data_IF_174406504375
#
_entry.id   IF_174406504375
#
_cell.length_a   1.000
_cell.length_b   1.000
_cell.length_c   1.000
_cell.angle_alpha   90.00
_cell.angle_beta   90.00
_cell.angle_gamma   90.00
#
_symmetry.space_group_name_H-M   'P 1'
#
loop_
_entity.id
_entity.type
_entity.pdbx_description
1 polymer ?
#
# COMPACT_ATOMS: atom_id res chain seq x y z
N UNK A 1 11.08 -8.89 7.04
CA UNK A 1 12.06 -7.67 5.71
C UNK A 1 11.36 -6.66 5.39
N UNK A 2 12.16 -5.67 5.27
CA UNK A 2 12.11 -4.29 4.89
C UNK A 2 13.28 -3.96 4.42
N UNK A 3 13.25 -4.58 3.18
CA UNK A 3 14.40 -4.99 2.54
C UNK A 3 15.35 -4.34 2.81
N UNK A 4 15.86 -3.29 3.21
CA UNK A 4 17.28 -1.93 3.73
C UNK A 4 17.31 -1.40 4.70
N UNK A 5 17.83 -1.64 5.69
CA UNK A 5 17.83 -1.11 7.08
C UNK A 5 18.12 0.25 7.15
N UNK A 6 19.04 0.69 5.98
CA UNK A 6 19.11 2.94 5.83
C UNK A 6 17.52 3.15 5.04
N UNK A 7 16.66 2.28 4.35
CA UNK A 7 15.91 2.73 3.55
C UNK A 7 14.59 2.75 4.28
N UNK A 8 13.85 4.07 4.44
CA UNK A 8 12.39 4.01 5.04
C UNK A 8 11.66 4.14 4.25
N UNK A 9 11.46 4.88 3.04
CA UNK A 9 10.81 5.19 1.97
C UNK A 9 11.28 5.14 0.24
N UNK A 10 10.80 4.41 -0.24
CA UNK A 10 11.43 4.45 -1.83
C UNK A 10 9.95 5.06 -2.45
N UNK A 11 10.02 5.71 -3.71
CA UNK A 11 8.96 6.19 -4.74
C UNK A 11 9.70 5.30 -6.32
N UNK A 12 8.02 5.27 -7.12
CA UNK A 12 8.51 4.49 -7.71
C UNK A 12 7.07 4.82 -8.93
N UNK A 13 6.74 3.86 -10.26
CA UNK A 13 5.51 3.58 -10.28
C UNK A 13 5.07 2.42 -10.26
N UNK A 14 3.72 1.73 -10.75
CA UNK A 14 2.80 0.74 -10.23
C UNK A 14 2.03 0.86 -11.56
N UNK A 15 2.19 -0.20 -12.88
CA UNK A 15 1.72 -0.37 -13.98
C UNK A 15 0.98 -1.88 -14.08
N UNK A 16 1.48 -2.58 -13.72
CA UNK A 16 1.00 -4.49 -13.08
C UNK A 16 0.90 -4.69 -12.25
N UNK A 17 2.27 -4.61 -10.98
CA UNK A 17 1.94 -4.82 -9.53
C UNK A 17 3.16 -4.05 -9.09
N UNK A 18 4.20 -3.24 -9.88
CA UNK A 18 6.07 -3.01 -9.60
C UNK A 18 5.84 -2.31 -8.54
N UNK A 19 4.83 -2.11 -7.18
CA UNK A 19 5.44 -1.79 -6.27
C UNK A 19 4.39 -2.66 -5.04
N UNK A 20 3.01 -3.27 -5.73
CA UNK A 20 2.34 -4.55 -4.63
C UNK A 20 3.16 -5.40 -4.74
N UNK A 21 3.87 -5.95 -5.65
CA UNK A 21 4.84 -7.40 -5.45
C UNK A 21 6.00 -7.29 -4.99
N UNK A 22 6.62 -6.37 -4.91
CA UNK A 22 8.23 -6.50 -4.30
C UNK A 22 7.22 -6.04 -3.07
N UNK A 23 6.16 -5.05 -2.19
CA UNK A 23 6.22 -4.80 -1.25
C UNK A 23 5.17 -6.36 -0.25
N UNK A 24 4.72 -6.99 -1.09
CA UNK A 24 3.89 -8.70 -0.77
C UNK A 24 5.48 -9.26 -0.57
N UNK A 25 5.94 -9.63 -1.55
CA UNK A 25 7.29 -10.02 -1.09
C UNK A 25 8.22 -9.69 -0.14
N UNK A 26 8.32 -8.60 0.41
CA UNK A 26 9.62 -7.62 1.13
C UNK A 26 8.76 -7.47 2.45
N UNK A 27 7.76 -7.89 2.84
CA UNK A 27 7.07 -7.71 3.88
C UNK A 27 7.20 -5.63 4.39
N UNK A 28 6.69 -4.98 3.91
CA UNK A 28 6.42 -3.66 3.02
C UNK A 28 5.00 -3.29 2.71
N UNK A 29 4.80 -2.03 2.99
CA UNK A 29 3.68 -1.56 2.59
C UNK A 29 3.98 -0.59 0.66
N UNK A 30 2.91 -0.92 0.07
CA UNK A 30 2.87 -0.90 -1.27
C UNK A 30 2.19 -0.30 -1.66
N UNK A 31 2.13 1.28 -1.71
CA UNK A 31 0.78 2.15 -2.28
C UNK A 31 0.80 1.92 -3.75
N UNK A 32 -0.47 1.67 -4.40
CA UNK A 32 -0.98 2.14 -5.62
C UNK A 32 -1.79 2.91 -5.63
N UNK A 33 -2.14 4.43 -5.78
CA UNK A 33 -3.17 5.53 -5.56
C UNK A 33 -4.33 5.49 -6.68
N UNK A 34 -5.32 5.40 -6.81
CA UNK A 34 -6.03 5.57 -7.97
C UNK A 34 -5.40 6.53 -9.52
N UNK A 35 -5.93 6.26 -10.56
CA UNK A 35 -4.92 6.50 -11.56
C UNK A 35 -5.05 7.68 -11.79
N UNK A 36 -4.09 8.56 -12.19
CA UNK A 36 -4.13 10.33 -12.29
C UNK A 36 -4.22 11.07 -11.23
N UNK A 37 -4.45 10.06 -10.07
CA UNK A 37 -4.61 11.51 -8.90
C UNK A 37 -3.03 11.96 -8.36
N UNK A 38 -1.58 11.48 -9.02
CA UNK A 38 -0.58 11.95 -8.81
C UNK A 38 0.45 11.88 -10.17
N UNK A 39 0.41 12.78 -10.82
CA UNK A 39 1.29 13.37 -11.74
C UNK A 39 2.69 12.71 -12.23
N UNK A 40 2.78 11.73 -12.99
CA UNK A 40 3.83 11.49 -13.23
C UNK A 40 4.90 12.46 -14.44
N UNK A 41 4.87 13.75 -14.52
CA UNK A 41 5.64 14.27 -15.15
C UNK A 41 7.43 13.97 -15.00
N UNK A 42 8.00 13.73 -16.47
CA UNK A 42 9.62 13.85 -16.44
C UNK A 42 9.34 12.10 -15.48
N UNK A 43 8.65 11.17 -15.84
CA UNK A 43 9.17 9.30 -15.57
C UNK A 43 8.77 9.66 -16.80
N UNK A 44 9.61 7.96 -17.16
CA UNK A 44 9.32 7.04 -18.47
C UNK A 44 8.11 6.18 -18.25
N UNK A 45 7.30 6.47 -19.49
CA UNK A 45 6.13 5.77 -19.01
C UNK A 45 6.31 4.84 -20.29
N UNK A 46 6.20 3.49 -19.48
CA UNK A 46 5.97 2.35 -19.79
C UNK A 46 4.96 1.60 -21.05
N UNK A 47 3.23 2.42 -19.89
CA UNK A 47 2.17 2.32 -20.35
C UNK A 47 1.37 3.21 -19.42
N UNK A 48 1.43 4.72 -20.11
CA UNK A 48 0.58 5.91 -19.49
C UNK A 48 -0.74 5.80 -19.17
N UNK A 49 -1.62 4.76 -20.06
CA UNK A 49 -2.92 4.52 -19.30
C UNK A 49 -3.28 3.41 -17.95
N UNK A 50 -2.25 2.78 -17.49
CA UNK A 50 -2.09 1.92 -16.34
C UNK A 50 -1.05 2.37 -15.19
N UNK A 51 0.22 3.31 -15.45
CA UNK A 51 1.04 3.85 -14.82
C UNK A 51 0.44 4.81 -13.45
N UNK A 52 1.16 4.80 -12.51
CA UNK A 52 0.22 5.17 -11.22
C UNK A 52 1.61 5.48 -10.34
N UNK A 53 1.85 6.89 -10.23
CA UNK A 53 3.11 7.11 -9.44
C UNK A 53 2.71 6.37 -7.48
N UNK A 54 3.20 5.34 -6.91
CA UNK A 54 3.52 4.80 -6.20
C UNK A 54 4.59 5.01 -5.16
N UNK A 55 4.81 4.44 -4.10
CA UNK A 55 5.87 4.31 -3.21
C UNK A 55 5.60 3.26 -1.74
N UNK A 56 6.89 2.60 -1.72
CA UNK A 56 6.86 1.59 -0.54
C UNK A 56 7.54 2.10 0.77
N UNK A 57 6.65 1.95 1.70
CA UNK A 57 7.35 2.68 3.60
C UNK A 57 7.71 1.30 4.13
N UNK A 58 7.86 1.04 4.82
CA UNK A 58 8.27 0.41 6.24
C UNK A 58 7.32 0.68 6.98
N UNK A 59 6.83 1.69 7.66
CA UNK A 59 5.55 1.69 8.59
C UNK A 59 4.51 2.72 8.19
N UNK A 60 3.40 1.66 8.81
CA UNK A 60 1.72 2.84 8.81
C UNK A 60 2.13 4.10 8.57
N UNK A 61 2.77 4.86 10.06
CA UNK A 61 3.02 5.95 9.80
C UNK A 61 3.66 6.85 9.17
N UNK A 62 4.73 5.82 8.83
CA UNK A 62 5.46 6.77 7.39
C UNK A 62 4.01 7.13 6.11
N UNK A 63 3.58 5.79 5.63
CA UNK A 63 2.52 5.56 4.44
C UNK A 63 1.82 6.59 4.82
N UNK A 64 1.29 6.96 5.87
CA UNK A 64 0.21 8.02 6.35
C UNK A 64 0.79 9.31 5.85
N UNK A 65 2.31 9.65 6.58
CA UNK A 65 2.90 10.73 6.26
C UNK A 65 3.02 10.99 4.86
N UNK A 66 3.13 10.01 4.06
CA UNK A 66 3.69 10.56 2.45
C UNK A 66 2.03 10.48 1.87
N UNK A 67 1.15 9.96 1.74
CA UNK A 67 0.29 9.83 1.35
C UNK A 67 -0.46 11.20 1.63
N UNK A 68 -0.45 11.72 2.78
CA UNK A 68 -0.62 12.83 2.66
C UNK A 68 0.07 14.32 2.10
N UNK A 69 0.78 13.76 1.82
CA UNK A 69 2.05 14.33 0.51
C UNK A 69 2.01 14.44 -0.64
N UNK A 70 1.88 13.06 -0.52
CA UNK A 70 1.22 12.58 -2.79
C UNK A 70 0.12 13.31 -3.01
N UNK A 71 -0.79 13.14 -2.49
CA UNK A 71 -2.22 13.49 -2.18
C UNK A 71 -3.00 14.61 -1.82
N UNK A 72 -2.02 15.31 -1.21
CA UNK A 72 -2.79 16.77 -0.52
C UNK A 72 -4.31 16.96 0.22
N UNK A 73 -4.90 17.65 -0.63
CA UNK A 73 -6.54 17.40 -0.24
C UNK A 73 -7.12 16.18 -0.20
N UNK A 74 -6.60 15.43 -1.20
CA UNK A 74 -7.60 14.00 -1.67
C UNK A 74 -7.14 13.08 -0.55
N UNK A 75 -6.56 13.26 1.02
CA UNK A 75 -6.46 12.06 1.55
C UNK A 75 -6.48 12.76 3.18
N UNK A 76 -7.21 11.68 3.82
CA UNK A 76 -7.49 12.13 5.31
C UNK A 76 -6.38 11.30 5.87
N UNK A 77 -5.27 12.03 6.61
CA UNK A 77 -4.37 11.50 7.38
C UNK A 77 -5.10 11.47 8.64
N UNK A 78 -4.50 10.55 9.39
CA UNK A 78 -4.80 10.18 10.80
C UNK A 78 -3.24 10.21 11.80
N UNK A 79 -2.71 11.21 11.69
CA UNK A 79 -1.49 11.10 12.61
C UNK A 79 -1.75 12.36 13.55
N UNK A 80 -3.19 12.70 13.98
CA UNK A 80 -3.32 13.25 15.26
C UNK A 80 -3.73 12.32 16.30
N UNK A 81 -3.68 10.89 16.15
CA UNK A 81 -4.55 10.22 16.85
C UNK A 81 -5.46 9.23 16.76
N UNK A 82 -6.29 10.16 16.53
CA UNK A 82 -7.98 10.25 16.25
C UNK A 82 -8.35 8.12 15.35
N UNK A 83 -7.33 7.60 15.55
CA UNK A 83 -7.21 6.42 14.73
C UNK A 83 -8.36 5.37 15.43
N UNK A 84 -9.85 5.27 15.27
CA UNK A 84 -10.11 4.05 15.54
C UNK A 84 -10.07 3.22 14.97
N UNK A 85 -9.53 2.01 15.20
CA UNK A 85 -9.75 0.46 14.18
C UNK A 85 -10.86 -0.04 14.51
N UNK A 86 -12.06 -0.34 13.50
CA UNK A 86 -13.06 -1.11 13.13
C UNK A 86 -12.70 -2.29 14.17
N UNK A 87 -13.62 -2.62 15.39
CA UNK A 87 -13.83 -3.08 15.98
C UNK A 87 -14.69 -4.84 15.42
N UNK A 88 -15.38 -4.58 14.23
CA UNK A 88 -16.28 -5.45 13.64
C UNK A 88 -15.96 -5.91 12.27
N UNK A 89 -15.10 -7.20 11.95
CA UNK A 89 -14.79 -7.64 10.43
C UNK A 89 -15.68 -8.43 10.32
N UNK A 90 -16.64 -7.74 9.21
CA UNK A 90 -17.67 -8.79 8.02
C UNK A 90 -16.54 -9.69 7.52
N UNK A 91 -17.05 -11.25 7.29
CA UNK A 91 -16.01 -11.81 6.51
C UNK A 91 -17.17 -12.48 5.81
N UNK A 92 -17.26 -11.95 4.34
CA UNK A 92 -17.58 -12.73 3.01
C UNK A 92 -17.16 -14.18 3.07
N UNK A 93 -17.87 -15.08 3.56
CA UNK A 93 -17.39 -17.01 2.95
C UNK A 93 -16.36 -17.20 3.78
N UNK A 94 -16.26 -16.67 5.23
CA UNK A 94 -14.80 -17.56 5.85
C UNK A 94 -15.45 -18.95 6.24
N UNK A 95 -14.23 -20.19 5.89
CA UNK A 95 -15.23 -21.22 5.76
C UNK A 95 -15.81 -21.43 7.64
N UNK A 96 -16.92 -21.62 7.93
CA UNK A 96 -17.23 -21.82 9.52
C UNK A 96 -16.76 -23.36 9.83
N UNK A 97 -16.47 -24.36 9.05
CA UNK A 97 -16.35 -25.46 8.83
C UNK A 97 -14.54 -25.59 9.24
N UNK A 98 -14.16 -26.22 10.25
CA UNK A 98 -12.69 -26.41 10.32
C UNK A 98 -12.22 -27.57 9.41
N UNK A 99 -11.33 -27.60 8.52
CA UNK A 99 -10.71 -28.55 7.28
C UNK A 99 -9.95 -28.52 7.74
N UNK A 100 -8.85 -29.51 7.45
CA UNK A 100 -7.25 -29.63 7.49
C UNK A 100 -6.68 -28.94 6.52
N UNK A 101 -7.09 -28.24 5.68
CA UNK A 101 -6.22 -27.31 4.80
C UNK A 101 -6.81 -26.11 5.44
N UNK A 102 -7.47 -25.17 6.48
CA UNK A 102 -8.00 -24.31 7.15
C UNK A 102 -6.37 -23.96 8.45
N UNK A 103 -6.34 -25.62 9.07
CA UNK A 103 -5.20 -25.12 9.86
C UNK A 103 -3.84 -24.90 9.58
N UNK A 104 -3.52 -24.75 7.81
CA UNK A 104 -2.43 -24.34 7.57
C UNK A 104 -1.88 -22.44 7.15
N UNK A 105 -3.42 -22.26 7.20
CA UNK A 105 -3.29 -20.58 6.83
C UNK A 105 -2.74 -19.80 8.46
N UNK A 106 -3.28 -20.04 9.58
CA UNK A 106 -3.01 -19.88 11.05
C UNK A 106 -1.26 -20.27 11.27
#
# INVERSE_FOLDING_TARGET
MASCEWLNLAVGCDTGSSMRGPAGLGGLFGSRPTHGTVQLRHAMPPSPTMDTAGFLARDPSLMDAKSKALYKSNYTSYDDGSLEYPKTLYVLDFPTTTSASSQRIL
#
